data_IF_358681467567
#
_entry.id   IF_358681467567
#
_cell.length_a   1.000
_cell.length_b   1.000
_cell.length_c   1.000
_cell.angle_alpha   90.00
_cell.angle_beta   90.00
_cell.angle_gamma   90.00
#
_symmetry.space_group_name_H-M   'P 1'
#
loop_
_entity.id
_entity.type
_entity.pdbx_description
1 polymer ?
#
# COMPACT_ATOMS: atom_id res chain seq x y z
N UNK A 1 -0.85 8.90 -34.98
CA UNK A 1 -0.81 8.70 -33.37
C UNK A 1 -1.58 10.27 -32.62
N UNK A 2 -2.48 9.39 -31.82
CA UNK A 2 -3.35 10.23 -30.67
C UNK A 2 -2.49 9.82 -29.76
N UNK A 3 -1.70 11.16 -28.82
CA UNK A 3 -1.30 11.65 -27.61
C UNK A 3 -2.80 11.96 -27.02
N UNK A 4 -2.63 11.75 -25.67
CA UNK A 4 -3.40 11.87 -24.75
C UNK A 4 -4.54 10.37 -24.10
N UNK A 5 -4.12 9.17 -24.60
CA UNK A 5 -4.83 8.35 -24.23
C UNK A 5 -3.46 6.99 -23.56
N UNK A 6 -2.47 7.31 -23.04
CA UNK A 6 -1.64 6.67 -22.32
C UNK A 6 -2.50 6.38 -20.87
N UNK A 7 -3.78 5.90 -20.97
CA UNK A 7 -5.03 5.53 -19.95
C UNK A 7 -4.22 5.09 -18.53
N UNK A 8 -5.31 4.76 -17.97
CA UNK A 8 -5.12 4.61 -16.36
C UNK A 8 -4.43 2.82 -16.42
N UNK A 9 -4.81 2.31 -17.99
CA UNK A 9 -4.01 0.83 -18.42
C UNK A 9 -2.55 0.79 -18.69
N UNK A 10 -2.24 1.94 -19.03
CA UNK A 10 -0.70 2.29 -19.60
C UNK A 10 -0.10 2.12 -17.88
N UNK A 11 -0.70 3.20 -17.17
CA UNK A 11 0.28 3.11 -15.52
C UNK A 11 0.19 2.23 -14.88
N UNK A 12 -0.04 0.70 -15.69
CA UNK A 12 -0.31 -0.43 -14.58
C UNK A 12 1.53 -0.64 -14.16
N UNK A 13 2.09 -0.64 -14.85
CA UNK A 13 3.55 -1.10 -15.05
C UNK A 13 4.07 0.00 -13.66
N UNK A 14 3.91 1.32 -14.07
CA UNK A 14 4.41 2.10 -12.35
C UNK A 14 3.65 2.06 -11.21
N UNK A 15 2.23 1.74 -11.42
CA UNK A 15 1.73 1.32 -10.43
C UNK A 15 1.99 0.16 -9.75
N UNK A 16 2.41 -0.97 -10.39
CA UNK A 16 3.66 -2.17 -9.70
C UNK A 16 4.11 -1.51 -8.68
N UNK A 17 5.01 -1.25 -9.51
CA UNK A 17 6.58 -0.40 -8.92
C UNK A 17 6.04 0.10 -7.46
N UNK A 18 4.98 1.45 -7.75
CA UNK A 18 4.66 2.19 -6.73
C UNK A 18 4.00 1.35 -5.55
N UNK A 19 3.00 0.26 -6.02
CA UNK A 19 2.73 -0.99 -5.19
C UNK A 19 3.66 -1.53 -4.32
N UNK A 20 4.13 -2.17 -4.85
CA UNK A 20 5.68 -2.86 -4.03
C UNK A 20 6.16 -2.12 -3.21
N UNK A 21 7.17 -0.74 -3.83
CA UNK A 21 7.42 0.25 -2.85
C UNK A 21 6.73 0.45 -1.50
N UNK A 22 5.67 1.08 -1.45
CA UNK A 22 4.59 0.96 -0.14
C UNK A 22 4.26 -0.47 0.57
N UNK A 23 4.21 -1.55 -0.39
CA UNK A 23 4.60 -2.66 0.91
C UNK A 23 5.87 -3.21 1.65
N UNK A 24 6.78 -2.44 0.58
CA UNK A 24 8.14 -3.06 1.48
C UNK A 24 8.20 -1.63 2.42
N UNK A 25 7.91 -0.14 2.29
CA UNK A 25 7.69 0.74 3.53
C UNK A 25 6.97 0.32 4.47
N UNK A 26 5.74 -0.25 4.45
CA UNK A 26 4.82 -0.54 5.73
C UNK A 26 5.95 -1.42 6.57
N UNK A 27 6.19 -2.75 6.43
CA UNK A 27 7.20 -3.08 6.27
C UNK A 27 8.19 -2.73 7.59
N UNK A 28 9.53 -2.07 6.41
CA UNK A 28 10.41 -1.42 7.36
C UNK A 28 9.89 -0.41 8.15
N UNK A 29 8.88 0.16 8.13
CA UNK A 29 8.22 1.54 8.83
C UNK A 29 8.01 0.74 10.65
N UNK A 30 7.14 -0.06 9.91
CA UNK A 30 6.46 -0.52 11.24
C UNK A 30 6.83 -1.82 12.23
N UNK A 31 8.31 -2.95 11.22
CA UNK A 31 8.29 -3.24 12.09
C UNK A 31 8.86 -3.51 13.46
N UNK A 32 9.48 -1.98 13.69
CA UNK A 32 10.10 -1.61 15.45
C UNK A 32 8.95 -2.15 16.18
N UNK A 33 9.50 -1.82 17.26
CA UNK A 33 8.88 -1.98 18.96
C UNK A 33 8.31 -1.30 19.45
N UNK A 34 8.66 0.33 18.62
CA UNK A 34 7.93 1.69 18.68
C UNK A 34 6.07 2.01 18.69
N UNK A 35 5.94 1.08 17.33
CA UNK A 35 4.54 1.47 17.36
C UNK A 35 4.07 0.04 17.83
N UNK A 36 3.05 0.31 18.19
CA UNK A 36 1.71 -0.50 19.12
C UNK A 36 1.62 -1.72 18.56
N UNK A 37 0.92 -2.90 18.93
CA UNK A 37 1.42 -4.33 18.06
C UNK A 37 0.35 -3.75 16.99
N UNK A 38 -1.03 -3.60 17.41
CA UNK A 38 -2.36 -3.39 16.62
C UNK A 38 -1.85 -2.10 15.43
N UNK A 39 -0.96 -1.24 15.81
CA UNK A 39 -0.48 -0.46 14.01
C UNK A 39 0.80 -1.35 13.20
N UNK A 40 1.00 -2.14 13.86
CA UNK A 40 2.06 -2.93 12.81
C UNK A 40 1.50 -4.14 12.44
N UNK A 41 -0.02 -4.69 12.80
CA UNK A 41 -0.65 -5.71 12.65
C UNK A 41 -1.36 -4.85 11.37
N UNK A 42 -2.20 -3.98 11.67
CA UNK A 42 -2.93 -3.00 10.54
C UNK A 42 -1.92 -2.83 9.35
N UNK A 43 -0.67 -2.27 9.39
CA UNK A 43 0.46 -2.39 8.31
C UNK A 43 0.98 -3.54 7.64
N UNK A 44 0.79 -4.76 8.52
CA UNK A 44 1.16 -6.27 7.93
C UNK A 44 0.30 -6.41 6.97
N UNK A 45 -0.77 -6.11 7.04
CA UNK A 45 -2.02 -6.61 6.31
C UNK A 45 -2.07 -5.63 5.37
N UNK A 46 -1.97 -4.42 5.22
CA UNK A 46 -1.81 -3.50 4.09
C UNK A 46 -0.63 -3.97 3.65
N UNK A 47 0.49 -4.29 3.70
CA UNK A 47 1.51 -5.05 3.08
C UNK A 47 1.55 -5.83 2.31
N UNK A 48 0.72 -7.37 3.14
CA UNK A 48 0.16 -8.62 2.15
C UNK A 48 -0.81 -8.35 0.91
N UNK A 49 -1.83 -7.38 1.46
CA UNK A 49 -2.83 -7.23 0.43
C UNK A 49 -1.64 -6.74 -0.61
N UNK A 50 -0.56 -5.75 -0.63
CA UNK A 50 0.10 -4.77 -1.79
C UNK A 50 0.60 -5.85 -2.48
N UNK A 51 1.04 -6.45 -1.41
CA UNK A 51 2.11 -7.69 -2.30
C UNK A 51 1.74 -8.43 -3.32
N UNK A 52 0.49 -8.81 -2.68
CA UNK A 52 -0.78 -9.74 -3.72
C UNK A 52 -1.01 -9.10 -4.95
N UNK A 53 -1.51 -7.80 -5.11
CA UNK A 53 -1.55 -7.14 -5.79
C UNK A 53 -0.63 -7.12 -7.07
N UNK A 54 0.49 -6.71 -6.68
CA UNK A 54 1.77 -6.59 -7.31
C UNK A 54 1.92 -7.70 -7.75
N UNK A 55 2.08 -8.82 -7.11
CA UNK A 55 2.38 -9.98 -7.84
C UNK A 55 1.48 -10.56 -8.80
N UNK A 56 -0.01 -10.00 -8.75
CA UNK A 56 -1.05 -10.27 -9.96
C UNK A 56 -0.73 -9.55 -10.69
N UNK A 57 -0.08 -8.44 -11.00
CA UNK A 57 0.21 -7.27 -11.65
C UNK A 57 0.84 -7.90 -12.89
N UNK A 58 2.24 -8.43 -12.23
CA UNK A 58 3.75 -9.23 -12.56
C UNK A 58 3.29 -10.59 -13.39
N UNK A 59 2.14 -11.47 -12.92
CA UNK A 59 0.96 -12.15 -13.57
C UNK A 59 0.95 -11.90 -14.71
N UNK A 60 0.19 -10.50 -14.84
CA UNK A 60 -0.22 -10.56 -16.28
C UNK A 60 -2.24 -9.70 -15.80
N UNK A 61 -2.02 -9.94 -14.75
CA UNK A 61 -3.52 -9.17 -14.62
C UNK A 61 -3.34 -7.24 -13.70
N UNK A 62 -4.15 -6.56 -15.25
CA UNK A 62 -3.93 -5.65 -15.33
C UNK A 62 -4.97 -4.63 -13.89
N UNK A 63 -4.35 -4.64 -13.20
CA UNK A 63 -4.98 -4.13 -11.90
C UNK A 63 -4.96 -2.71 -11.97
N UNK A 64 -5.89 -1.97 -11.46
CA UNK A 64 -6.15 -0.47 -11.57
C UNK A 64 -6.59 0.02 -9.42
N UNK A 65 -5.62 0.72 -9.44
CA UNK A 65 -5.40 1.20 -7.77
C UNK A 65 -7.15 0.82 -7.50
N UNK A 66 -8.63 1.34 -8.24
CA UNK A 66 -9.89 1.14 -7.96
C UNK A 66 -9.85 -0.20 -8.11
N UNK A 67 -9.34 -1.58 -8.66
CA UNK A 67 -9.58 -2.72 -8.65
C UNK A 67 -10.05 -3.35 -7.53
N UNK A 68 -11.17 -4.21 -7.47
CA UNK A 68 -12.13 -4.68 -6.18
C UNK A 68 -11.74 -6.20 -6.45
N UNK A 69 -11.60 -6.98 -5.69
CA UNK A 69 -11.52 -6.78 -4.33
C UNK A 69 -9.81 -5.97 -4.22
N UNK A 70 -9.13 -6.12 -4.83
CA UNK A 70 -7.81 -5.94 -4.60
C UNK A 70 -7.50 -5.16 -5.64
N UNK A 71 -6.49 -3.82 -5.86
CA UNK A 71 -6.13 -3.32 -4.16
C UNK A 71 -6.94 -3.03 -3.33
N UNK A 72 -7.82 -2.78 -3.41
CA UNK A 72 -8.64 -1.41 -3.07
C UNK A 72 -9.09 -1.64 -1.21
N UNK A 73 -9.32 -3.13 -1.05
CA UNK A 73 -9.53 -3.73 0.18
C UNK A 73 -8.11 -3.34 0.84
N UNK A 74 -6.93 -3.06 0.66
CA UNK A 74 -5.38 -2.73 1.21
C UNK A 74 -5.62 -1.49 1.88
N UNK A 75 -6.35 -0.30 1.62
CA UNK A 75 -6.54 1.06 1.60
C UNK A 75 -7.09 1.96 3.55
N UNK A 76 -8.22 1.24 3.51
CA UNK A 76 -8.64 0.86 5.20
C UNK A 76 -7.69 0.46 6.03
N UNK A 77 -6.71 -0.13 5.84
CA UNK A 77 -5.50 -0.62 6.77
C UNK A 77 -4.54 0.01 6.97
N UNK A 78 -4.21 0.75 5.29
CA UNK A 78 -3.09 1.73 5.19
C UNK A 78 -3.71 3.16 5.99
N UNK A 79 -4.82 3.37 6.06
CA UNK A 79 -5.09 4.55 6.62
C UNK A 79 -4.99 4.18 8.24
N UNK A 80 -5.49 3.49 8.76
CA UNK A 80 -5.26 2.83 10.06
C UNK A 80 -4.15 2.82 10.80
N UNK A 81 -3.14 2.26 10.01
CA UNK A 81 -1.47 2.50 9.93
C UNK A 81 -1.09 3.58 10.35
N UNK A 82 -1.76 4.79 9.38
CA UNK A 82 -1.34 6.24 9.14
C UNK A 82 -1.94 6.94 10.78
N UNK A 83 -2.98 6.93 11.08
CA UNK A 83 -3.41 6.94 12.09
C UNK A 83 -2.84 6.63 13.16
N UNK A 84 -2.60 5.51 13.52
CA UNK A 84 -1.66 5.10 14.34
C UNK A 84 0.01 5.49 14.46
N UNK A 85 0.94 6.24 13.50
CA UNK A 85 1.54 6.43 13.28
C UNK A 85 2.07 7.80 13.70
N UNK A 86 0.99 8.77 12.97
CA UNK A 86 0.72 9.75 13.42
C UNK A 86 0.46 9.74 15.40
N UNK A 87 -0.46 9.19 15.89
CA UNK A 87 -1.09 9.53 17.26
C UNK A 87 0.57 9.17 17.83
N UNK A 88 1.01 8.14 17.56
CA UNK A 88 2.51 7.67 18.38
C UNK A 88 3.44 8.84 17.92
N UNK A 89 4.12 9.48 16.99
CA UNK A 89 4.44 10.68 17.21
C UNK A 89 4.24 12.25 17.53
N UNK A 90 2.80 12.15 17.71
CA UNK A 90 2.50 13.53 18.07
C UNK A 90 2.22 13.19 19.86
N UNK A 91 2.38 11.99 20.19
CA UNK A 91 2.50 11.71 21.71
C UNK A 91 3.84 11.79 22.37
N UNK A 92 4.84 11.44 21.40
CA UNK A 92 6.59 11.09 21.26
C UNK A 92 6.71 12.75 21.76
N UNK A 93 6.36 13.97 21.47
CA UNK A 93 6.62 15.31 21.30
C UNK A 93 6.24 15.79 22.41
N UNK A 94 5.01 15.73 23.11
CA UNK A 94 4.47 15.74 24.22
C UNK A 94 5.21 15.37 25.80
#
# INVERSE_FOLDING_TARGET
MAGNAAGLQASVPSYAGGISLWAAGLVLISAPKTFALWMRLTALVAAVLFVVSACMILWGAPLLPTSSPLPAAGYPFLVLTFVGWIWTLVRAER
#
